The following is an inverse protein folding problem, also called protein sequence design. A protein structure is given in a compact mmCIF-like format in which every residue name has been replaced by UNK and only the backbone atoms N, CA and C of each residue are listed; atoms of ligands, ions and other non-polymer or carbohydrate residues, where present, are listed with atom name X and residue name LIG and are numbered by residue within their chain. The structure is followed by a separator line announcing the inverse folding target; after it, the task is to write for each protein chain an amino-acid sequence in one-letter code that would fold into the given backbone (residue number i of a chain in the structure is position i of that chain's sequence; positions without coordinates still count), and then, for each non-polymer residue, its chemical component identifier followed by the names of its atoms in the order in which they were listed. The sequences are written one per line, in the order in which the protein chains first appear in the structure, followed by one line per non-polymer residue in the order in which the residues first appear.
data_IF_855023422152
#
_entry.id   IF_855023422152
#
_cell.length_a   1.000
_cell.length_b   1.000
_cell.length_c   1.000
_cell.angle_alpha   90.00
_cell.angle_beta   90.00
_cell.angle_gamma   90.00
#
_symmetry.space_group_name_H-M   'P 1'
#
loop_
_entity.id
_entity.type
_entity.pdbx_description
1 polymer ?
#
# COMPACT_ATOMS: atom_id res chain seq x y z
N UNK A 1 15.92 -28.93 5.65
CA UNK A 1 17.25 -29.16 4.90
C UNK A 1 18.18 -28.07 4.77
N UNK A 2 18.42 -27.41 5.91
CA UNK A 2 19.53 -26.60 6.39
C UNK A 2 20.51 -27.15 7.75
N UNK A 3 21.73 -27.50 7.71
CA UNK A 3 22.03 -27.99 8.73
C UNK A 3 22.88 -27.05 9.70
N UNK A 4 22.96 -25.99 8.98
CA UNK A 4 23.73 -24.93 9.38
C UNK A 4 23.54 -23.10 9.11
N UNK A 5 23.43 -22.02 9.84
CA UNK A 5 23.29 -21.18 8.74
C UNK A 5 24.41 -20.68 7.86
N UNK A 6 26.06 -20.85 7.78
CA UNK A 6 26.52 -20.72 6.68
C UNK A 6 26.02 -21.35 5.39
N UNK A 7 25.30 -22.43 5.65
CA UNK A 7 24.23 -23.56 4.40
C UNK A 7 23.33 -22.72 4.29
N UNK A 8 22.44 -21.91 4.58
CA UNK A 8 21.63 -21.10 4.68
C UNK A 8 21.59 -20.18 3.65
N UNK A 9 22.48 -19.71 3.98
CA UNK A 9 22.73 -18.10 3.82
C UNK A 9 23.34 -18.03 2.10
N UNK A 10 24.39 -19.44 2.11
CA UNK A 10 24.85 -19.58 0.99
C UNK A 10 24.13 -20.02 -0.38
N UNK A 11 23.15 -21.00 0.18
CA UNK A 11 21.73 -21.66 -0.38
C UNK A 11 20.65 -20.44 -0.94
N UNK A 12 20.75 -19.06 0.05
CA UNK A 12 19.80 -17.81 -0.54
C UNK A 12 20.68 -16.93 -1.13
N UNK A 13 21.59 -16.70 -0.97
CA UNK A 13 22.53 -15.95 -1.78
C UNK A 13 22.92 -14.19 -0.98
N UNK A 14 21.85 -14.34 0.15
CA UNK A 14 21.94 -13.11 1.01
C UNK A 14 21.95 -13.38 2.26
N UNK A 15 22.63 -12.56 2.88
CA UNK A 15 22.69 -12.61 4.33
C UNK A 15 21.82 -11.72 5.49
N UNK A 16 21.27 -12.60 6.33
CA UNK A 16 20.13 -11.71 7.56
C UNK A 16 19.81 -10.13 7.46
N UNK A 17 19.35 -8.96 7.88
CA UNK A 17 18.19 -10.24 8.09
C UNK A 17 17.08 -10.45 6.92
N UNK A 18 16.28 -11.68 7.29
CA UNK A 18 15.71 -12.41 6.80
C UNK A 18 14.17 -12.19 6.30
N UNK A 19 13.00 -12.32 5.10
CA UNK A 19 12.05 -12.06 5.54
C UNK A 19 11.28 -13.23 5.26
N UNK A 20 10.35 -13.91 5.83
CA UNK A 20 9.65 -15.29 5.64
C UNK A 20 8.33 -15.30 5.71
N UNK A 21 7.46 -15.55 4.73
CA UNK A 21 6.29 -15.39 4.24
C UNK A 21 5.47 -16.55 3.91
N UNK A 22 4.39 -16.77 3.95
CA UNK A 22 3.48 -18.23 3.43
C UNK A 22 3.30 -17.14 1.69
N UNK A 23 3.22 -18.44 1.04
CA UNK A 23 2.13 -18.31 -0.63
C UNK A 23 1.00 -18.21 -0.11
N UNK A 24 0.12 -17.89 0.84
CA UNK A 24 -1.43 -17.50 0.85
C UNK A 24 -1.59 -16.53 2.18
N UNK A 25 -2.16 -16.05 2.33
CA UNK A 25 -2.76 -15.34 3.55
C UNK A 25 -2.71 -13.62 3.11
N UNK A 26 -3.01 -12.63 3.60
CA UNK A 26 -3.42 -11.33 3.68
C UNK A 26 -3.03 -10.60 4.82
N UNK A 27 -2.47 -9.67 5.05
CA UNK A 27 -2.03 -8.59 6.27
C UNK A 27 -1.08 -8.70 7.41
N UNK A 28 0.26 -9.47 6.32
CA UNK A 28 0.78 -9.69 6.87
C UNK A 28 1.33 -10.54 8.41
N UNK A 29 0.15 -11.65 7.76
CA UNK A 29 -0.22 -12.53 8.83
C UNK A 29 0.61 -13.46 8.92
N UNK A 30 1.83 -14.07 9.65
CA UNK A 30 2.10 -15.15 9.49
C UNK A 30 3.55 -14.65 9.17
N UNK A 31 4.12 -13.44 9.28
CA UNK A 31 5.65 -12.75 8.62
C UNK A 31 6.39 -12.97 9.88
N UNK A 32 7.34 -13.67 9.29
CA UNK A 32 8.58 -13.50 10.32
C UNK A 32 9.77 -12.71 9.85
N UNK A 33 10.16 -11.77 10.24
CA UNK A 33 11.63 -11.09 10.06
C UNK A 33 12.42 -11.26 11.37
N UNK A 34 13.81 -11.56 10.68
CA UNK A 34 14.88 -12.25 11.96
C UNK A 34 15.69 -11.53 11.29
N UNK A 35 16.96 -11.70 12.11
CA UNK A 35 18.40 -11.56 12.45
C UNK A 35 18.94 -13.02 12.60
N UNK A 36 17.62 -13.76 13.08
CA UNK A 36 18.48 -15.46 13.61
C UNK A 36 17.99 -16.28 12.72
N UNK A 37 19.02 -16.92 12.51
CA UNK A 37 18.97 -18.52 12.02
C UNK A 37 18.18 -19.54 12.57
N UNK A 38 18.21 -19.41 14.08
CA UNK A 38 16.97 -19.88 14.76
C UNK A 38 15.64 -19.29 14.78
N UNK A 39 15.43 -18.55 14.54
CA UNK A 39 14.05 -18.11 14.34
C UNK A 39 13.57 -18.72 13.25
N UNK A 40 14.32 -18.99 12.17
CA UNK A 40 14.18 -19.59 10.93
C UNK A 40 13.72 -21.11 10.90
N UNK A 41 14.43 -21.62 11.91
CA UNK A 41 14.06 -23.09 12.26
C UNK A 41 12.57 -22.85 13.24
N UNK A 42 12.77 -22.13 14.33
CA UNK A 42 11.26 -22.17 14.77
C UNK A 42 9.91 -21.63 14.01
N UNK A 43 10.20 -21.03 12.99
CA UNK A 43 9.54 -21.16 11.80
C UNK A 43 8.95 -22.02 10.94
N UNK A 44 9.82 -23.20 10.68
CA UNK A 44 9.33 -24.48 10.12
C UNK A 44 9.26 -25.45 10.97
N UNK A 45 9.06 -24.98 12.22
CA UNK A 45 8.21 -25.76 13.29
C UNK A 45 6.62 -26.03 12.92
N UNK A 46 6.10 -24.88 12.63
CA UNK A 46 4.91 -24.27 12.08
C UNK A 46 4.45 -24.07 11.21
N UNK A 47 4.92 -23.85 10.35
CA UNK A 47 4.53 -24.23 8.29
C UNK A 47 5.87 -25.21 7.81
N UNK A 48 5.56 -25.75 6.89
CA UNK A 48 6.07 -26.51 5.89
C UNK A 48 7.19 -25.80 4.95
N UNK A 49 6.74 -25.06 4.66
CA UNK A 49 6.82 -23.89 3.04
C UNK A 49 6.99 -22.64 3.61
N UNK A 50 8.16 -21.66 3.19
CA UNK A 50 7.95 -20.61 3.06
C UNK A 50 8.29 -19.38 1.74
N UNK A 51 8.09 -18.17 1.40
CA UNK A 51 9.32 -17.47 0.59
C UNK A 51 9.94 -16.79 1.61
N UNK A 52 11.00 -17.04 1.29
CA UNK A 52 12.13 -16.36 2.12
C UNK A 52 13.38 -14.99 1.55
N UNK A 53 13.11 -13.94 1.82
CA UNK A 53 13.29 -12.44 0.83
C UNK A 53 14.47 -11.69 1.88
N UNK A 54 15.24 -11.41 0.94
CA UNK A 54 16.38 -10.74 1.26
C UNK A 54 15.42 -9.35 2.44
N UNK A 55 15.46 -9.54 3.63
CA UNK A 55 14.87 -7.66 4.13
C UNK A 55 15.53 -6.52 3.15
N UNK A 56 14.94 -5.63 3.10
CA UNK A 56 14.93 -4.31 2.37
C UNK A 56 14.45 -3.27 3.27
N UNK A 57 15.09 -2.15 3.48
CA UNK A 57 14.89 -1.16 4.74
C UNK A 57 14.56 0.02 3.87
N UNK A 58 13.69 0.42 3.61
CA UNK A 58 13.22 1.35 3.00
C UNK A 58 11.50 2.16 3.16
N UNK A 59 11.44 2.79 2.30
CA UNK A 59 9.89 3.44 2.30
C UNK A 59 9.18 2.22 1.70
N UNK A 60 7.93 2.13 2.25
CA UNK A 60 6.50 1.24 1.92
C UNK A 60 6.19 2.10 1.21
N UNK A 61 5.36 1.83 -0.07
CA UNK A 61 5.01 2.74 -1.08
C UNK A 61 3.79 1.71 -1.48
N UNK A 62 2.22 2.01 -1.65
CA UNK A 62 1.57 1.14 -2.49
C UNK A 62 1.05 2.14 -3.78
N UNK A 63 0.91 1.36 -5.16
CA UNK A 63 0.63 2.57 -6.11
C UNK A 63 -0.81 1.09 -6.68
N UNK A 64 -2.10 1.91 -6.70
CA UNK A 64 -2.87 1.23 -7.57
C UNK A 64 -3.02 0.79 -9.42
N UNK A 65 -3.17 0.00 -10.00
CA UNK A 65 -3.28 0.15 -10.99
C UNK A 65 -4.82 -0.46 -11.45
N UNK A 66 -5.13 0.94 -12.36
CA UNK A 66 -6.41 0.28 -13.85
C UNK A 66 -6.38 -0.53 -14.62
N UNK A 67 -5.88 -1.98 -15.28
CA UNK A 67 -5.90 -2.38 -16.52
C UNK A 67 -7.07 -2.90 -17.15
N UNK A 68 -7.02 -2.74 -18.37
CA UNK A 68 -8.01 -3.24 -19.50
C UNK A 68 -7.55 -3.59 -20.52
N UNK A 69 -8.01 -4.88 -21.15
CA UNK A 69 -7.59 -4.63 -22.74
C UNK A 69 -6.19 -4.36 -23.41
N UNK A 70 -5.03 -4.69 -22.51
CA UNK A 70 -3.79 -4.49 -22.37
C UNK A 70 -3.71 -2.62 -22.54
N UNK A 71 -4.38 -2.17 -22.26
CA UNK A 71 -3.97 -0.71 -21.55
C UNK A 71 -4.21 -0.44 -20.16
N UNK A 72 -3.64 0.29 -19.35
CA UNK A 72 -2.81 0.50 -18.04
C UNK A 72 -3.21 2.25 -17.56
N UNK A 73 -3.37 2.29 -16.52
CA UNK A 73 -3.23 3.54 -15.74
C UNK A 73 -2.90 3.42 -14.13
N UNK A 74 -1.78 3.60 -13.95
CA UNK A 74 -1.04 3.84 -12.74
C UNK A 74 -2.05 4.92 -12.46
N UNK A 75 -2.56 5.03 -11.02
CA UNK A 75 -3.03 6.06 -9.96
C UNK A 75 -1.85 6.74 -9.28
N UNK A 76 -1.82 7.26 -8.14
CA UNK A 76 -1.10 8.04 -7.69
C UNK A 76 -0.17 7.47 -6.67
N UNK A 77 0.76 7.23 -6.48
CA UNK A 77 1.46 6.09 -5.48
C UNK A 77 1.20 7.00 -3.86
N UNK A 78 1.11 6.13 -2.73
CA UNK A 78 0.93 6.68 -1.01
C UNK A 78 1.81 5.22 -0.60
N UNK A 79 2.83 6.09 0.01
CA UNK A 79 3.12 5.78 1.23
C UNK A 79 2.98 5.44 2.33
N UNK A 80 3.38 4.02 3.14
CA UNK A 80 2.72 3.11 3.89
C UNK A 80 3.82 3.26 5.59
N UNK A 81 4.82 3.95 5.35
CA UNK A 81 5.67 3.79 6.39
C UNK A 81 7.39 3.14 5.99
N UNK A 82 7.81 3.35 6.97
CA UNK A 82 9.04 2.43 6.75
C UNK A 82 9.27 0.90 6.94
N UNK A 83 10.11 0.58 6.19
CA UNK A 83 10.55 -0.79 6.51
C UNK A 83 11.45 -1.31 7.91
N UNK A 84 11.42 -0.97 8.83
CA UNK A 84 12.42 -0.89 9.88
C UNK A 84 12.18 -2.10 11.17
N UNK A 85 13.66 -2.94 11.17
CA UNK A 85 13.70 -4.11 12.14
C UNK A 85 12.75 -3.82 13.17
N UNK A 86 12.73 -2.26 14.02
CA UNK A 86 12.17 -2.28 15.12
C UNK A 86 10.77 -1.41 15.07
N UNK A 87 10.24 -1.89 13.50
CA UNK A 87 8.90 -1.30 12.80
C UNK A 87 7.68 -1.45 13.73
N UNK A 88 6.82 -0.17 13.49
CA UNK A 88 5.52 -0.16 13.89
C UNK A 88 4.51 -0.96 13.12
N UNK A 89 3.76 -1.68 13.30
CA UNK A 89 3.11 -2.74 12.85
C UNK A 89 2.32 -1.96 11.68
N UNK A 90 2.25 -2.82 10.64
CA UNK A 90 1.48 -1.51 9.43
C UNK A 90 0.36 -0.93 9.87
N UNK A 91 -0.70 -1.93 10.73
CA UNK A 91 -1.73 -1.12 11.39
C UNK A 91 -1.92 0.32 11.93
N UNK A 92 -1.00 0.50 12.58
CA UNK A 92 -0.89 1.79 13.45
C UNK A 92 -0.10 2.77 12.82
N UNK A 93 0.08 2.65 11.39
CA UNK A 93 1.11 3.37 10.51
C UNK A 93 -0.14 4.61 9.93
N UNK A 94 0.48 5.62 10.30
CA UNK A 94 0.35 6.82 9.21
C UNK A 94 0.65 6.37 7.72
N UNK A 95 -0.40 7.22 7.14
CA UNK A 95 -0.25 6.68 5.64
C UNK A 95 -0.82 7.71 4.56
N UNK A 96 -0.25 8.49 3.73
CA UNK A 96 -0.54 9.54 2.91
C UNK A 96 -0.03 9.40 1.32
N UNK A 97 -0.77 10.38 0.49
CA UNK A 97 -0.32 10.38 -0.65
C UNK A 97 -0.27 11.78 -1.09
N UNK A 98 -0.14 12.34 -2.74
CA UNK A 98 1.06 11.73 -2.90
C UNK A 98 2.50 11.77 -2.82
N UNK A 99 3.19 10.53 -2.57
CA UNK A 99 4.64 10.42 -1.60
C UNK A 99 5.19 11.73 -2.34
N UNK A 100 6.36 12.16 -1.59
CA UNK A 100 7.22 13.65 -1.36
C UNK A 100 8.81 12.96 -1.38
N UNK A 101 9.17 11.87 -1.42
CA UNK A 101 10.61 11.91 -1.41
C UNK A 101 11.42 12.46 -2.34
N UNK A 102 12.37 12.85 -1.90
CA UNK A 102 13.38 14.27 -2.12
C UNK A 102 13.79 13.57 -3.39
N UNK A 103 14.57 12.09 -3.14
CA UNK A 103 15.09 11.47 -4.73
C UNK A 103 14.33 10.92 -5.81
N UNK A 104 12.98 10.49 -5.30
CA UNK A 104 12.01 9.52 -6.43
C UNK A 104 10.81 10.75 -6.69
N UNK A 105 10.43 10.39 -8.30
CA UNK A 105 9.37 11.10 -8.25
C UNK A 105 8.14 9.95 -8.56
N UNK A 106 7.06 10.37 -8.46
CA UNK A 106 5.55 9.70 -8.30
C UNK A 106 5.67 9.44 -9.66
N UNK A 107 5.78 9.82 -11.05
CA UNK A 107 6.22 9.75 -12.07
C UNK A 107 7.03 8.12 -12.64
N UNK A 108 8.19 7.92 -11.06
CA UNK A 108 9.09 6.54 -11.55
C UNK A 108 7.99 5.84 -11.04
N UNK A 109 7.37 5.75 -10.45
CA UNK A 109 6.65 4.63 -9.75
C UNK A 109 5.71 3.93 -10.73
N UNK A 110 5.19 5.13 -11.15
CA UNK A 110 3.63 5.04 -11.91
C UNK A 110 4.47 4.17 -13.49
N UNK A 111 5.71 4.38 -14.14
CA UNK A 111 6.23 3.81 -15.03
C UNK A 111 6.54 2.35 -14.71
N UNK A 112 7.22 2.44 -13.05
CA UNK A 112 7.63 0.81 -12.74
C UNK A 112 6.14 0.08 -12.51
N UNK A 113 5.30 0.45 -12.48
CA UNK A 113 4.14 -0.32 -11.73
C UNK A 113 3.06 -0.21 -13.19
N UNK A 114 3.06 0.48 -14.37
CA UNK A 114 2.43 0.40 -15.27
C UNK A 114 3.61 -0.89 -16.70
N UNK A 115 4.66 -0.68 -15.95
CA UNK A 115 5.67 -1.55 -16.76
C UNK A 115 5.66 -2.88 -16.29
N UNK A 116 5.38 -3.15 -15.16
CA UNK A 116 4.96 -4.66 -14.24
C UNK A 116 3.56 -5.06 -14.76
N UNK A 117 2.66 -4.42 -14.27
CA UNK A 117 1.17 -4.62 -14.82
C UNK A 117 0.73 -5.08 -16.40
N UNK A 118 1.59 -4.52 -17.37
CA UNK A 118 1.94 -4.65 -18.43
C UNK A 118 2.88 -5.88 -18.66
N UNK A 119 3.50 -6.65 -18.10
CA UNK A 119 3.91 -8.07 -18.44
C UNK A 119 3.32 -8.62 -17.83
N UNK A 120 2.64 -8.69 -16.68
CA UNK A 120 1.45 -9.72 -16.00
C UNK A 120 0.68 -9.88 -16.86
N UNK A 121 0.02 -8.94 -17.71
CA UNK A 121 -1.12 -9.18 -18.15
C UNK A 121 -2.81 -9.31 -17.21
N UNK A 122 -2.05 -8.39 -16.23
CA UNK A 122 -3.49 -8.44 -15.45
C UNK A 122 -4.69 -7.48 -15.75
N UNK A 123 -5.64 -7.35 -15.19
CA UNK A 123 -7.08 -6.56 -15.91
C UNK A 123 -7.66 -6.56 -14.69
N UNK A 124 -8.25 -5.47 -14.24
CA UNK A 124 -9.02 -5.01 -13.24
C UNK A 124 -8.53 -4.09 -12.48
N UNK A 125 -8.38 -4.12 -10.97
CA UNK A 125 -7.80 -3.35 -10.20
C UNK A 125 -6.55 -4.29 -9.83
N UNK A 126 -5.44 -3.53 -10.15
CA UNK A 126 -4.06 -3.95 -9.49
C UNK A 126 -3.37 -3.96 -8.29
N UNK A 127 -2.87 -3.61 -7.02
CA UNK A 127 -2.70 -3.25 -5.79
C UNK A 127 -1.42 -3.96 -6.06
N UNK A 128 0.19 -2.83 -5.94
CA UNK A 128 1.09 -3.00 -6.22
C UNK A 128 1.79 -2.60 -4.55
N UNK A 129 2.43 -3.46 -3.77
CA UNK A 129 3.43 -2.53 -3.11
C UNK A 129 4.90 -3.20 -3.33
N UNK A 130 5.45 -1.96 -2.99
CA UNK A 130 6.98 -1.58 -3.44
C UNK A 130 7.80 -0.86 -2.36
N UNK A 131 8.86 -1.10 -2.17
CA UNK A 131 9.76 -0.54 -0.88
C UNK A 131 10.97 0.22 -2.25
N UNK A 132 10.90 1.65 -1.73
CA UNK A 132 11.70 2.44 -2.40
C UNK A 132 12.78 2.63 -1.29
N UNK A 133 14.19 1.73 -1.54
CA UNK A 133 15.30 1.92 -0.62
C UNK A 133 16.39 2.98 -1.06
N UNK A 134 16.47 3.50 0.03
CA UNK A 134 17.05 5.33 -0.19
C UNK A 134 18.56 5.16 -0.42
N UNK A 135 19.30 4.02 0.45
CA UNK A 135 20.31 3.61 0.62
C UNK A 135 20.77 2.94 -0.83
N UNK A 136 19.71 2.19 -1.47
CA UNK A 136 20.42 1.40 -2.59
C UNK A 136 19.95 2.63 -3.85
N UNK A 137 19.21 3.66 -3.66
CA UNK A 137 18.55 4.18 -4.83
C UNK A 137 17.87 3.59 -5.60
N UNK A 138 16.60 2.43 -5.05
CA UNK A 138 16.28 1.90 -6.00
C UNK A 138 14.88 1.28 -5.70
N UNK A 139 13.61 0.45 -6.38
CA UNK A 139 12.49 0.28 -5.78
C UNK A 139 12.47 -0.86 -6.11
N UNK A 140 12.07 -1.90 -4.74
CA UNK A 140 11.71 -3.20 -4.83
C UNK A 140 10.37 -3.72 -5.35
N UNK A 141 9.82 -4.87 -5.82
CA UNK A 141 8.18 -4.58 -5.72
C UNK A 141 7.96 -6.17 -4.37
N UNK A 142 7.71 -6.08 -3.50
CA UNK A 142 6.92 -7.09 -2.51
C UNK A 142 5.68 -8.12 -2.84
N UNK A 143 4.79 -7.27 -3.35
CA UNK A 143 3.86 -8.26 -3.46
C UNK A 143 2.73 -7.41 -4.67
N UNK A 144 1.60 -8.44 -5.51
CA UNK A 144 1.09 -7.47 -6.23
C UNK A 144 -0.11 -8.00 -6.56
N UNK A 145 -1.30 -7.63 -5.77
CA UNK A 145 -2.76 -8.25 -5.51
C UNK A 145 -3.82 -7.93 -6.90
N UNK A 146 -4.37 -8.64 -7.66
CA UNK A 146 -4.54 -8.78 -8.61
C UNK A 146 -6.55 -8.74 -8.39
N UNK A 147 -6.53 -7.54 -7.21
CA UNK A 147 -7.81 -7.62 -6.48
C UNK A 147 -7.94 -6.31 -5.78
N UNK A 148 -9.59 -5.45 -5.27
CA UNK A 148 -9.68 -4.54 -4.68
C UNK A 148 -8.72 -4.67 -3.44
N UNK A 149 -7.83 -3.83 -3.18
CA UNK A 149 -7.30 -3.55 -2.14
C UNK A 149 -7.59 -2.17 -1.04
N UNK A 150 -7.15 -2.62 0.41
CA UNK A 150 -7.56 -1.55 0.99
C UNK A 150 -6.66 0.05 0.82
N UNK A 151 -5.68 0.00 -0.16
CA UNK A 151 -5.36 1.34 -0.55
C UNK A 151 -5.94 2.11 -1.54
N UNK A 152 -7.27 1.57 -2.28
CA UNK A 152 -8.34 2.18 -3.12
C UNK A 152 -8.56 3.41 -2.59
N UNK A 153 -8.94 3.43 -1.08
CA UNK A 153 -9.19 4.41 -0.58
C UNK A 153 -8.47 6.11 -0.67
N UNK A 154 -7.31 5.69 -0.17
CA UNK A 154 -5.98 6.79 -0.39
C UNK A 154 -6.09 6.99 -2.10
N UNK A 155 -6.06 6.06 -2.88
CA UNK A 155 -5.75 6.31 -4.30
C UNK A 155 -6.62 7.15 -4.67
N UNK A 156 -8.15 6.55 -4.15
CA UNK A 156 -9.31 7.46 -4.38
C UNK A 156 -9.62 8.82 -4.08
N UNK A 157 -8.91 9.26 -2.87
CA UNK A 157 -8.84 10.38 -2.43
C UNK A 157 -7.59 11.40 -2.96
N UNK A 158 -6.89 10.86 -3.24
CA UNK A 158 -5.77 11.85 -4.42
C UNK A 158 -6.32 11.42 -5.53
N UNK A 159 -7.17 10.92 -6.47
CA UNK A 159 -7.42 10.90 -7.76
C UNK A 159 -8.56 11.31 -8.38
N UNK A 160 -9.81 11.59 -7.39
CA UNK A 160 -11.24 11.15 -7.76
C UNK A 160 -11.67 10.28 -8.60
N UNK A 161 -10.87 9.01 -8.85
CA UNK A 161 -11.39 8.21 -9.54
C UNK A 161 -11.35 6.47 -8.59
N UNK A 162 -12.56 6.41 -8.56
CA UNK A 162 -13.18 5.57 -7.24
C UNK A 162 -13.03 4.01 -7.81
N UNK A 163 -11.76 3.09 -7.88
CA UNK A 163 -11.29 2.00 -8.35
C UNK A 163 -12.64 1.07 -8.65
N UNK A 164 -13.51 0.93 -7.89
CA UNK A 164 -14.90 0.16 -7.41
C UNK A 164 -15.09 0.52 -9.11
N UNK A 165 -15.95 1.90 -8.92
CA UNK A 165 -16.54 2.56 -10.12
C UNK A 165 -15.97 2.31 -11.31
N UNK A 166 -15.05 2.53 -11.19
CA UNK A 166 -13.77 1.58 -12.20
C UNK A 166 -14.12 0.35 -13.23
N UNK A 167 -14.31 -0.71 -12.19
CA UNK A 167 -14.59 -2.00 -12.58
C UNK A 167 -15.96 -2.16 -12.84
N UNK A 168 -17.02 -1.50 -13.00
CA UNK A 168 -18.29 -1.52 -13.22
C UNK A 168 -18.18 -0.44 -14.55
N UNK A 169 -17.45 0.33 -14.33
CA UNK A 169 -17.21 1.38 -15.72
C UNK A 169 -16.52 0.00 -16.68
N UNK A 170 -15.64 -0.67 -16.48
CA UNK A 170 -14.57 -1.32 -17.47
C UNK A 170 -16.37 -2.65 -18.15
N UNK A 171 -16.64 -2.95 -16.82
CA UNK A 171 -17.77 -4.40 -16.97
C UNK A 171 -19.03 -3.88 -18.11
N UNK A 172 -19.01 -2.41 -18.26
CA UNK A 172 -20.13 -2.09 -18.92
C UNK A 172 -19.60 -1.26 -20.23
N UNK A 173 -17.98 -1.27 -20.61
CA UNK A 173 -17.43 -1.05 -21.84
C UNK A 173 -17.04 0.24 -22.00
N UNK A 174 -16.92 0.93 -20.58
CA UNK A 174 -16.31 2.29 -20.34
C UNK A 174 -15.13 2.58 -20.44
N UNK A 175 -14.00 2.02 -20.62
CA UNK A 175 -13.13 2.34 -20.36
C UNK A 175 -11.87 3.19 -21.23
N UNK A 176 -11.67 4.24 -21.49
CA UNK A 176 -10.28 5.34 -22.16
C UNK A 176 -9.00 5.47 -20.83
N UNK A 177 -8.19 5.01 -21.34
CA UNK A 177 -7.13 5.34 -20.43
C UNK A 177 -6.77 6.80 -20.62
N UNK A 178 -7.12 7.85 -21.54
CA UNK A 178 -6.86 9.39 -22.14
C UNK A 178 -7.88 10.17 -21.68
N UNK A 179 -8.74 9.65 -21.68
CA UNK A 179 -10.10 10.11 -20.76
C UNK A 179 -9.93 10.21 -19.36
N UNK A 180 -9.64 9.01 -18.65
CA UNK A 180 -9.26 8.77 -16.90
C UNK A 180 -8.13 9.81 -16.63
N UNK A 181 -6.96 9.25 -17.65
CA UNK A 181 -5.85 10.56 -17.17
C UNK A 181 -6.16 12.12 -16.93
N UNK A 182 -7.09 12.61 -18.24
CA UNK A 182 -7.42 13.98 -18.14
C UNK A 182 -8.35 14.10 -16.66
N UNK A 183 -9.19 13.37 -16.48
CA UNK A 183 -10.26 13.69 -15.44
C UNK A 183 -9.77 13.10 -13.81
N UNK A 184 -8.89 12.82 -13.97
CA UNK A 184 -8.07 12.39 -12.65
C UNK A 184 -7.46 13.74 -12.15
N UNK A 185 -7.83 13.91 -10.93
CA UNK A 185 -7.58 15.18 -9.76
C UNK A 185 -6.07 15.12 -8.91
N UNK A 186 -5.92 16.41 -8.17
CA UNK A 186 -4.55 15.85 -7.84
C UNK A 186 -4.69 16.44 -6.27
N UNK A 187 -5.11 15.36 -5.19
CA UNK A 187 -5.47 16.25 -4.21
C UNK A 187 -4.29 15.22 -3.23
N UNK A 188 -4.21 15.77 -1.98
CA UNK A 188 -3.41 15.44 -1.09
C UNK A 188 -3.96 14.42 -0.22
N UNK A 189 -3.51 13.31 0.58
CA UNK A 189 -4.21 12.73 1.31
C UNK A 189 -4.08 12.29 2.80
N UNK A 190 -4.17 12.09 4.00
CA UNK A 190 -3.93 11.26 5.10
C UNK A 190 -5.07 10.66 5.33
N UNK A 191 -4.00 8.76 6.05
CA UNK A 191 -5.26 7.77 6.50
C UNK A 191 -4.47 7.48 7.51
N UNK A 192 -5.71 7.31 8.35
CA UNK A 192 -5.02 7.67 9.91
C UNK A 192 -6.07 6.07 10.71
N UNK A 193 -5.23 5.78 11.42
CA UNK A 193 -5.90 4.36 12.32
C UNK A 193 -6.68 4.95 13.52
N UNK A 194 -7.29 4.76 13.79
CA UNK A 194 -8.61 5.40 15.06
C UNK A 194 -8.99 4.19 15.47
N UNK A 195 -9.20 3.18 14.79
CA UNK A 195 -9.62 1.50 15.87
C UNK A 195 -11.11 1.64 15.41
N UNK A 196 -12.02 2.47 16.65
CA UNK A 196 -13.39 2.96 16.65
C UNK A 196 -13.67 4.26 15.76
N UNK A 197 -14.80 4.31 15.07
CA UNK A 197 -14.92 5.68 14.98
C UNK A 197 -16.04 6.05 15.79
N UNK A 198 -15.64 7.09 16.39
CA UNK A 198 -16.39 8.00 17.89
C UNK A 198 -17.19 9.27 17.17
N UNK A 199 -16.72 9.56 16.49
CA UNK A 199 -17.28 10.79 15.50
C UNK A 199 -18.57 10.63 15.29
N UNK A 200 -19.11 12.14 14.61
CA UNK A 200 -20.50 11.78 14.36
C UNK A 200 -21.04 11.17 13.21
N UNK A 201 -22.13 9.74 13.99
CA UNK A 201 -22.64 9.08 12.90
C UNK A 201 -22.21 9.30 11.05
N UNK A 202 -21.62 8.70 10.52
CA UNK A 202 -22.09 8.98 8.99
C UNK A 202 -22.83 8.56 8.33
N UNK A 203 -23.69 9.38 7.83
CA UNK A 203 -24.96 9.39 7.66
C UNK A 203 -25.61 7.86 6.71
N UNK A 204 -24.84 6.96 6.87
CA UNK A 204 -24.82 5.31 6.82
C UNK A 204 -23.73 4.66 5.57
N UNK A 205 -22.71 4.61 6.03
CA UNK A 205 -21.53 4.88 5.23
C UNK A 205 -20.94 5.14 4.04
N UNK A 206 -21.25 6.20 3.68
CA UNK A 206 -20.97 6.99 2.13
C UNK A 206 -19.83 6.69 2.02
N UNK A 207 -19.32 5.22 1.33
CA UNK A 207 -17.64 5.32 0.80
C UNK A 207 -17.47 6.20 0.12
N UNK A 208 -18.17 7.28 0.10
CA UNK A 208 -17.37 7.95 -1.15
C UNK A 208 -17.46 9.60 -0.62
N UNK A 209 -16.93 10.12 -1.62
CA UNK A 209 -16.58 12.11 -0.82
C UNK A 209 -17.67 12.91 -1.54
N UNK A 210 -18.67 12.14 -1.29
CA UNK A 210 -20.00 13.23 -2.06
C UNK A 210 -20.38 14.16 -1.58
N UNK A 211 -19.93 14.44 -0.19
CA UNK A 211 -20.46 15.52 0.87
C UNK A 211 -19.11 15.79 1.73
N UNK A 212 -18.26 15.71 1.70
CA UNK A 212 -17.46 15.46 2.59
C UNK A 212 -15.95 15.52 2.15
N UNK A 213 -14.81 15.57 3.54
CA UNK A 213 -13.27 15.78 3.05
C UNK A 213 -12.92 14.48 3.28
N UNK A 214 -13.26 14.02 4.29
CA UNK A 214 -12.92 12.16 4.66
C UNK A 214 -14.15 11.15 4.46
N UNK A 215 -13.08 9.76 4.79
CA UNK A 215 -14.01 8.49 4.74
C UNK A 215 -13.95 7.93 5.80
N UNK A 216 -14.75 7.17 6.81
CA UNK A 216 -14.05 6.48 7.17
C UNK A 216 -14.66 4.90 6.72
N UNK A 217 -13.42 3.50 7.05
CA UNK A 217 -13.34 2.76 6.65
C UNK A 217 -13.01 1.67 7.83
N UNK A 218 -12.41 0.21 6.79
CA UNK A 218 -12.40 -1.02 7.49
C UNK A 218 -13.08 -1.59 8.92
N UNK A 219 -12.90 -2.98 9.48
CA UNK A 219 -13.73 -3.61 10.29
C UNK A 219 -13.99 -2.35 11.88
N UNK A 220 -15.32 -2.68 12.57
CA UNK A 220 -14.53 -2.55 13.80
C UNK A 220 -13.24 -2.74 14.73
N UNK A 221 -13.09 -2.29 15.43
CA UNK A 221 -11.60 -2.44 16.39
C UNK A 221 -10.65 -1.58 15.45
N UNK A 222 -10.78 -1.75 14.42
CA UNK A 222 -9.71 -1.85 13.12
C UNK A 222 -9.63 -0.34 11.74
N UNK A 223 -11.25 0.29 12.23
CA UNK A 223 -10.98 1.81 11.69
C UNK A 223 -10.32 2.44 11.31
N UNK A 224 -10.19 3.47 9.90
CA UNK A 224 -9.13 3.84 9.85
C UNK A 224 -10.16 4.99 8.88
N UNK A 225 -9.95 6.41 8.74
CA UNK A 225 -10.19 7.47 8.32
C UNK A 225 -9.06 8.06 7.38
N UNK A 226 -9.86 7.90 5.96
CA UNK A 226 -8.46 8.64 5.15
C UNK A 226 -9.71 9.81 4.37
N UNK A 227 -9.07 11.02 4.61
CA UNK A 227 -8.97 12.64 4.60
C UNK A 227 -8.38 12.80 3.39
N UNK A 228 -8.88 13.81 2.31
CA UNK A 228 -8.88 14.51 1.39
C UNK A 228 -8.67 16.01 1.56
N UNK A 229 -7.24 16.71 0.89
CA UNK A 229 -7.11 18.45 1.03
C UNK A 229 -6.86 18.17 -0.46
N UNK A 230 -6.79 20.04 -0.53
CA UNK A 230 -6.07 20.38 -1.87
C UNK A 230 -4.57 20.53 -1.32
N UNK A 231 -4.41 20.63 -0.29
CA UNK A 231 -2.88 20.51 0.25
C UNK A 231 -2.97 19.93 1.45
N UNK A 232 -1.58 19.38 2.05
CA UNK A 232 -1.48 18.63 3.05
C UNK A 232 -1.57 19.63 4.56
N UNK A 233 -1.78 20.41 4.27
CA UNK A 233 -1.56 21.13 5.71
C UNK A 233 -3.09 20.87 6.12
N UNK A 234 -4.17 21.07 4.76
CA UNK A 234 -5.62 21.11 4.73
C UNK A 234 -5.81 19.57 5.45
N UNK A 235 -5.29 18.60 4.99
CA UNK A 235 -5.29 17.21 5.78
C UNK A 235 -5.28 17.18 7.10
N UNK A 236 -3.71 17.71 7.58
CA UNK A 236 -3.50 18.06 9.14
C UNK A 236 -4.47 18.57 10.05
N UNK A 237 -5.11 19.74 9.31
CA UNK A 237 -5.99 20.49 10.23
C UNK A 237 -7.47 19.51 10.06
N UNK A 238 -8.03 18.94 8.46
CA UNK A 238 -9.22 17.93 9.32
C UNK A 238 -8.85 16.92 10.12
N UNK A 239 -7.68 16.22 10.43
CA UNK A 239 -6.99 15.21 10.82
C UNK A 239 -7.54 15.98 12.04
N UNK A 240 -6.81 16.70 12.97
CA UNK A 240 -6.76 17.72 14.36
C UNK A 240 -8.65 17.94 14.82
N UNK A 241 -8.83 18.09 13.56
CA UNK A 241 -10.54 18.56 14.12
C UNK A 241 -11.36 17.29 14.42
N UNK A 242 -10.91 16.07 13.52
CA UNK A 242 -11.96 14.80 13.83
C UNK A 242 -11.11 14.15 15.01
N UNK A 243 -9.82 14.24 15.18
CA UNK A 243 -9.13 13.17 16.29
C UNK A 243 -9.01 14.21 17.48
N UNK A 244 -8.38 15.15 17.75
CA UNK A 244 -8.28 16.25 18.95
C UNK A 244 -6.72 15.87 18.54
N UNK A 245 -6.01 15.31 17.78
CA UNK A 245 -4.36 15.33 17.83
C UNK A 245 -3.99 16.30 16.92
N UNK A 246 -2.68 16.58 17.18
CA UNK A 246 -1.62 17.32 16.23
C UNK A 246 -0.70 15.92 15.01
N UNK A 247 -0.99 16.78 13.79
CA UNK A 247 -0.21 15.57 13.23
C UNK A 247 0.97 16.45 11.91
N UNK A 248 2.01 15.50 12.14
CA UNK A 248 2.91 16.54 11.01
C UNK A 248 3.69 15.06 10.17
N UNK A 249 4.32 14.73 9.17
CA UNK A 249 5.24 13.80 8.99
C UNK A 249 6.61 14.12 9.47
#
# INVERSE_FOLDING_TARGET
DFESEEEFIEKLGFNFPVVLKQGEGQGGKDICITNEFKDVLDYFENFETALIEKFIEGSEVSIEVIGWNGEYLPLVPVYKGETNLEGIHPIKRLRYGPCDFEEMDNEEFRKIAKHIATNLKSEGTIDMDLIYSKEENKVYAIEINTRPSGTRYLSFACTDLNPLNLLVDIAVGKFDVKELEKDMKSYCTLEIPIGDYEGPAPQEPVKEYINGNFIVHGPKGYQRVTIRGNTREETFEIAKELTGNDYSF
#
